data_IF_862827050624
#
_entry.id   IF_862827050624
#
_cell.length_a   1.000
_cell.length_b   1.000
_cell.length_c   1.000
_cell.angle_alpha   90.00
_cell.angle_beta   90.00
_cell.angle_gamma   90.00
#
_symmetry.space_group_name_H-M   'P 1'
#
loop_
_entity.id
_entity.type
_entity.pdbx_description
1 polymer ?
#
# COMPACT_ATOMS: atom_id res chain seq x y z
N UNK A 1 -16.34 50.48 32.11
CA UNK A 1 -15.70 49.30 31.05
C UNK A 1 -15.17 49.09 29.79
N UNK A 2 -14.52 47.68 29.64
CA UNK A 2 -13.44 47.42 28.67
C UNK A 2 -12.32 48.34 28.81
N UNK A 3 -11.09 47.46 29.11
CA UNK A 3 -10.13 47.31 28.84
C UNK A 3 -9.67 46.05 27.57
N UNK A 4 -9.39 46.29 27.00
CA UNK A 4 -8.56 45.19 25.68
C UNK A 4 -7.32 44.69 26.28
N UNK A 5 -7.46 43.39 26.93
CA UNK A 5 -6.08 43.07 26.57
C UNK A 5 -5.84 41.72 25.36
N UNK A 6 -4.64 42.59 24.85
CA UNK A 6 -3.74 42.14 24.00
C UNK A 6 -3.57 40.17 23.57
N UNK A 7 -4.26 39.55 22.68
CA UNK A 7 -4.09 38.13 22.97
C UNK A 7 -2.70 37.77 22.34
N UNK A 8 -1.65 38.24 22.30
CA UNK A 8 -0.36 38.14 20.98
C UNK A 8 0.66 37.81 22.25
N UNK A 9 0.75 37.53 23.77
CA UNK A 9 1.60 37.76 24.88
C UNK A 9 1.73 36.04 25.49
N UNK A 10 1.05 34.82 24.94
CA UNK A 10 1.00 34.08 25.21
C UNK A 10 1.76 32.85 24.01
N UNK A 11 2.54 33.50 22.89
CA UNK A 11 3.31 33.00 21.92
C UNK A 11 4.34 32.06 22.93
N UNK A 12 4.38 31.36 23.06
CA UNK A 12 5.98 30.48 23.52
C UNK A 12 6.89 31.07 22.51
N UNK A 13 7.47 31.46 22.41
CA UNK A 13 8.93 31.37 20.84
C UNK A 13 9.58 30.43 20.98
N UNK A 14 8.95 29.19 20.30
CA UNK A 14 9.82 28.14 20.26
C UNK A 14 11.24 27.88 19.01
N UNK A 15 11.60 29.31 18.95
CA UNK A 15 12.95 29.12 18.15
C UNK A 15 14.34 28.46 18.81
N UNK A 16 13.54 28.68 20.29
CA UNK A 16 15.04 28.17 21.04
C UNK A 16 14.89 26.97 21.91
N UNK A 17 13.91 26.03 21.42
CA UNK A 17 13.30 25.06 21.71
C UNK A 17 14.16 23.78 20.85
N UNK A 18 15.29 23.04 21.64
CA UNK A 18 15.85 22.23 20.79
C UNK A 18 15.72 21.60 19.79
N UNK A 19 16.19 21.41 18.52
CA UNK A 19 15.51 21.32 17.15
C UNK A 19 15.92 19.53 17.16
N UNK A 20 14.63 18.84 16.77
CA UNK A 20 14.40 17.93 16.56
C UNK A 20 15.96 16.90 15.59
N UNK A 21 16.84 18.10 15.39
CA UNK A 21 17.85 17.52 14.70
C UNK A 21 19.21 17.11 15.62
N UNK A 22 19.08 17.71 16.94
CA UNK A 22 20.32 17.73 17.81
C UNK A 22 19.80 16.66 18.61
N UNK A 23 19.02 15.75 18.71
CA UNK A 23 18.19 14.28 19.34
C UNK A 23 18.56 13.11 18.18
N UNK A 24 19.16 12.85 17.66
CA UNK A 24 19.77 11.80 17.00
C UNK A 24 20.58 11.24 17.27
N UNK A 25 20.66 10.05 17.67
CA UNK A 25 21.30 9.32 18.57
C UNK A 25 22.39 8.70 17.37
N UNK A 26 23.87 8.50 17.65
CA UNK A 26 25.00 8.32 16.98
C UNK A 26 24.54 6.66 16.80
N UNK A 27 24.65 6.52 15.43
CA UNK A 27 24.89 4.46 15.23
C UNK A 27 25.80 4.16 15.89
N UNK A 28 25.91 3.17 16.66
CA UNK A 28 27.12 1.89 17.05
C UNK A 28 28.14 1.83 16.10
N UNK A 29 29.27 1.92 16.06
CA UNK A 29 30.27 1.35 15.33
C UNK A 29 30.74 -0.03 15.97
N UNK A 30 30.20 -0.94 15.57
CA UNK A 30 31.10 -2.31 16.37
C UNK A 30 32.69 -2.33 16.36
N UNK A 31 33.20 -2.49 18.08
CA UNK A 31 34.08 -3.47 18.32
C UNK A 31 34.42 -2.99 19.39
N UNK A 32 34.43 -4.06 20.35
CA UNK A 32 35.20 -4.98 21.14
C UNK A 32 34.40 -6.01 21.23
N UNK A 33 35.60 -7.25 22.24
CA UNK A 33 34.93 -8.22 22.60
C UNK A 33 35.67 -8.54 24.04
N UNK A 34 35.37 -8.84 24.85
CA UNK A 34 35.43 -8.99 26.64
C UNK A 34 36.38 -9.86 26.74
N UNK A 35 36.96 -9.51 27.58
CA UNK A 35 38.25 -10.62 28.82
C UNK A 35 37.44 -10.17 30.05
N UNK A 36 37.63 -11.52 30.88
CA UNK A 36 37.83 -12.01 31.95
C UNK A 36 36.26 -12.41 32.98
N UNK A 37 36.36 -13.46 32.41
CA UNK A 37 35.48 -14.63 32.98
C UNK A 37 36.49 -15.24 34.57
N UNK A 38 35.68 -14.46 35.41
CA UNK A 38 36.01 -14.63 37.00
C UNK A 38 34.64 -14.21 38.13
N UNK A 39 33.59 -14.06 37.84
CA UNK A 39 32.46 -13.96 39.53
C UNK A 39 31.71 -14.90 38.61
N UNK A 40 30.96 -16.15 39.66
CA UNK A 40 29.56 -16.70 39.87
C UNK A 40 28.66 -15.43 40.31
N UNK A 41 28.02 -15.02 39.31
CA UNK A 41 27.07 -14.13 39.60
C UNK A 41 25.91 -14.04 40.70
N UNK A 42 26.12 -13.38 41.98
CA UNK A 42 25.29 -13.27 42.76
C UNK A 42 23.93 -12.69 41.95
N UNK A 43 22.92 -13.14 42.75
CA UNK A 43 21.31 -12.77 41.96
C UNK A 43 21.76 -11.65 42.07
N UNK A 44 21.26 -10.95 41.14
CA UNK A 44 21.17 -9.12 40.98
C UNK A 44 19.81 -9.07 41.11
N UNK A 45 18.84 -8.89 42.02
CA UNK A 45 17.48 -8.91 41.97
C UNK A 45 17.22 -7.58 41.17
N UNK A 46 17.71 -7.17 40.86
CA UNK A 46 17.33 -5.51 39.88
C UNK A 46 17.31 -5.93 38.44
N UNK A 47 18.37 -7.00 37.90
CA UNK A 47 18.34 -7.09 36.27
C UNK A 47 17.23 -7.39 35.77
N UNK A 48 15.67 -7.65 36.00
CA UNK A 48 14.70 -7.69 35.79
C UNK A 48 14.03 -6.03 35.17
N UNK A 49 14.52 -5.35 36.44
CA UNK A 49 14.03 -3.95 35.78
C UNK A 49 14.58 -3.36 34.79
N UNK A 50 13.82 -2.43 34.13
CA UNK A 50 13.59 -2.11 33.09
C UNK A 50 14.92 -0.96 32.26
N UNK A 51 15.50 -0.58 33.35
CA UNK A 51 16.39 0.40 33.00
C UNK A 51 17.77 -0.40 33.36
N UNK A 52 18.25 -1.62 33.42
CA UNK A 52 18.97 -2.81 33.26
C UNK A 52 19.10 -3.66 32.07
N UNK A 53 17.62 -3.99 31.97
CA UNK A 53 17.73 -4.70 30.76
C UNK A 53 17.48 -3.88 29.34
N UNK A 54 17.10 -2.68 29.31
CA UNK A 54 17.35 -1.77 28.22
C UNK A 54 18.81 -0.76 28.01
N UNK A 55 19.90 -0.99 29.10
CA UNK A 55 20.69 -0.18 29.64
C UNK A 55 21.31 -0.01 28.23
N UNK A 56 21.79 -1.55 28.16
CA UNK A 56 22.48 -1.11 26.36
C UNK A 56 21.99 -1.10 24.75
N UNK A 57 21.07 -1.52 24.86
CA UNK A 57 20.15 -1.08 23.36
C UNK A 57 20.04 0.03 23.52
N UNK A 58 19.34 0.60 24.77
CA UNK A 58 19.38 2.06 24.27
C UNK A 58 20.69 3.16 24.82
N UNK A 59 21.73 2.51 25.15
CA UNK A 59 22.81 3.18 25.15
C UNK A 59 22.44 4.43 27.05
N UNK A 60 21.48 3.87 27.67
CA UNK A 60 21.17 4.27 28.76
C UNK A 60 22.30 5.30 29.61
N UNK A 61 22.01 6.22 29.93
CA UNK A 61 22.90 6.61 31.14
C UNK A 61 22.63 6.69 32.98
N UNK A 62 23.28 6.70 33.60
CA UNK A 62 22.98 6.43 35.16
C UNK A 62 21.66 6.75 35.65
N UNK A 63 21.45 8.12 35.02
CA UNK A 63 20.12 8.97 35.65
C UNK A 63 19.35 8.02 34.74
N UNK A 64 18.99 7.80 33.49
CA UNK A 64 18.08 7.40 32.79
C UNK A 64 17.51 5.98 33.35
N UNK A 65 18.87 5.50 33.74
CA UNK A 65 18.70 3.58 34.44
C UNK A 65 17.86 3.46 35.69
N UNK A 66 18.19 5.23 36.34
CA UNK A 66 17.32 4.88 37.80
C UNK A 66 16.38 5.38 37.61
N UNK A 67 15.74 6.22 37.01
CA UNK A 67 14.22 6.89 36.99
C UNK A 67 13.59 4.93 36.25
N UNK A 68 14.11 4.63 35.55
CA UNK A 68 13.45 3.32 34.73
C UNK A 68 13.18 2.22 36.11
N UNK A 69 14.43 2.87 36.85
CA UNK A 69 14.64 1.37 38.16
C UNK A 69 13.46 1.83 39.21
N UNK A 70 13.07 2.95 38.87
CA UNK A 70 11.90 3.49 40.14
C UNK A 70 10.71 2.95 40.67
N UNK A 71 10.47 1.63 39.24
CA UNK A 71 8.79 1.11 39.56
C UNK A 71 9.09 -0.29 38.89
N UNK A 72 8.25 -1.13 39.47
CA UNK A 72 8.04 -2.33 38.70
C UNK A 72 6.87 -2.59 37.45
N UNK A 73 7.34 -2.87 36.33
CA UNK A 73 6.82 -2.22 35.15
C UNK A 73 6.13 -3.55 34.77
N UNK A 74 4.92 -3.88 34.72
CA UNK A 74 4.01 -4.76 35.02
C UNK A 74 3.65 -5.13 33.25
N UNK A 75 3.76 -6.41 33.08
CA UNK A 75 3.90 -6.70 31.71
C UNK A 75 2.02 -6.99 31.15
N UNK A 76 2.36 -6.11 29.49
CA UNK A 76 0.87 -6.39 28.81
C UNK A 76 1.05 -6.85 27.45
N UNK A 77 0.10 -7.36 27.11
CA UNK A 77 -0.05 -7.25 25.39
C UNK A 77 0.51 -6.76 24.20
N UNK A 78 0.48 -5.43 24.94
CA UNK A 78 1.63 -4.28 23.77
C UNK A 78 3.04 -4.29 24.39
N UNK A 79 2.88 -3.92 25.55
CA UNK A 79 4.50 -3.41 25.90
C UNK A 79 5.40 -4.91 26.18
N UNK A 80 4.71 -6.18 26.11
CA UNK A 80 5.48 -7.36 25.53
C UNK A 80 5.98 -7.54 24.35
N UNK A 81 5.63 -6.59 23.51
CA UNK A 81 6.24 -6.59 22.32
C UNK A 81 7.26 -5.27 22.16
N UNK A 82 8.60 -6.14 22.23
CA UNK A 82 9.87 -5.07 22.35
C UNK A 82 10.32 -4.01 21.89
N UNK A 83 9.87 -3.71 20.63
CA UNK A 83 9.10 -2.37 19.71
C UNK A 83 8.63 -1.56 20.36
N UNK A 84 7.66 -1.99 20.94
CA UNK A 84 6.58 -0.70 21.39
C UNK A 84 7.32 -0.61 22.97
N UNK A 85 7.77 -1.58 23.59
CA UNK A 85 8.44 -1.21 25.09
C UNK A 85 9.72 0.15 24.98
N UNK A 86 10.29 -0.48 24.02
CA UNK A 86 11.35 0.45 23.42
C UNK A 86 10.53 2.04 22.83
N UNK A 87 9.54 2.15 22.18
CA UNK A 87 8.83 3.73 22.06
C UNK A 87 8.51 3.86 23.75
N UNK A 88 7.57 3.28 24.22
CA UNK A 88 7.44 3.53 25.53
C UNK A 88 8.33 4.48 26.24
N UNK A 89 9.61 3.44 26.33
CA UNK A 89 10.68 3.98 27.05
C UNK A 89 10.73 5.16 27.00
N UNK A 90 11.21 5.16 25.24
CA UNK A 90 12.00 7.02 24.76
C UNK A 90 11.07 7.95 25.03
N UNK A 91 9.28 7.60 24.67
CA UNK A 91 8.93 8.92 25.35
C UNK A 91 8.75 9.14 26.59
N UNK A 92 8.55 8.25 27.76
CA UNK A 92 8.82 8.17 28.76
C UNK A 92 10.12 9.38 29.53
N UNK A 93 11.53 8.72 28.69
CA UNK A 93 12.55 9.47 29.43
C UNK A 93 12.79 10.52 28.83
N UNK A 94 11.95 11.24 27.60
CA UNK A 94 11.55 12.35 27.11
C UNK A 94 10.82 12.96 27.65
N UNK A 95 10.10 12.39 28.12
CA UNK A 95 8.74 13.25 29.25
C UNK A 95 9.57 13.61 30.58
N UNK A 96 9.88 12.73 31.29
CA UNK A 96 10.77 12.95 32.61
C UNK A 96 11.81 14.42 32.19
N UNK A 97 12.75 14.25 31.41
CA UNK A 97 13.89 15.15 30.92
C UNK A 97 13.41 16.82 30.88
N UNK A 98 11.65 16.45 30.08
CA UNK A 98 11.12 18.08 29.67
C UNK A 98 10.22 18.43 30.94
N UNK A 99 9.80 17.58 31.65
CA UNK A 99 9.37 17.92 33.17
C UNK A 99 10.56 18.73 33.83
N UNK A 100 11.57 17.70 33.86
CA UNK A 100 12.33 18.94 34.76
C UNK A 100 12.88 19.92 34.53
N UNK A 101 13.08 20.33 33.43
CA UNK A 101 13.24 21.43 32.24
C UNK A 101 12.29 22.05 32.59
N UNK A 102 11.26 21.48 32.29
CA UNK A 102 10.31 22.50 32.46
C UNK A 102 9.89 23.46 34.34
N UNK A 103 9.56 22.37 35.08
CA UNK A 103 10.14 22.42 36.83
C UNK A 103 11.26 23.52 37.39
N UNK A 104 12.44 23.23 36.29
CA UNK A 104 13.79 24.15 36.25
C UNK A 104 13.24 25.84 35.99
N UNK A 105 12.15 26.25 34.68
CA UNK A 105 11.73 27.57 34.81
C UNK A 105 11.19 28.40 36.32
N UNK A 106 10.50 27.41 37.00
CA UNK A 106 9.75 27.95 38.20
C UNK A 106 10.49 27.61 39.32
N UNK A 107 11.77 27.46 39.43
CA UNK A 107 12.65 27.09 40.57
C UNK A 107 12.53 25.79 41.42
N UNK A 108 11.43 24.91 40.77
CA UNK A 108 11.56 23.47 41.13
C UNK A 108 12.49 22.40 40.38
N UNK A 109 12.09 21.31 40.96
CA UNK A 109 12.67 20.24 39.90
C UNK A 109 12.01 18.67 40.28
N UNK A 110 12.16 17.92 39.51
CA UNK A 110 11.52 16.88 39.60
C UNK A 110 11.96 15.90 40.98
N UNK A 111 13.12 16.24 41.16
CA UNK A 111 13.17 15.72 42.34
C UNK A 111 12.79 16.13 44.12
N UNK A 112 12.70 17.63 43.89
CA UNK A 112 11.97 18.30 44.28
C UNK A 112 10.40 17.99 44.77
N UNK A 113 9.60 17.77 43.50
CA UNK A 113 7.99 17.33 43.69
C UNK A 113 7.90 15.98 44.00
N UNK A 114 8.83 15.17 43.11
CA UNK A 114 9.20 13.60 44.28
C UNK A 114 9.05 13.72 45.58
N UNK A 115 9.91 14.67 46.20
CA UNK A 115 10.10 14.30 47.67
C UNK A 115 9.04 15.39 48.42
N UNK A 116 7.80 15.68 47.91
CA UNK A 116 6.92 16.82 48.08
C UNK A 116 5.46 15.75 47.96
N UNK A 117 5.62 14.55 46.95
CA UNK A 117 4.51 13.53 46.57
C UNK A 117 5.09 12.19 48.14
N UNK A 118 6.35 12.24 48.69
CA UNK A 118 6.69 11.37 49.33
C UNK A 118 6.51 11.64 50.75
N UNK A 119 6.46 13.17 51.19
CA UNK A 119 6.14 13.42 52.60
C UNK A 119 4.70 13.27 52.79
N UNK A 120 3.97 13.80 51.31
CA UNK A 120 2.48 13.80 51.23
C UNK A 120 1.74 12.32 51.94
N UNK A 121 2.96 11.71 50.80
CA UNK A 121 2.50 10.28 51.28
C UNK A 121 2.63 9.72 52.79
N UNK A 122 3.40 10.01 53.20
CA UNK A 122 3.74 9.71 55.01
C UNK A 122 2.79 10.18 55.97
N UNK A 123 1.71 11.90 55.40
CA UNK A 123 1.85 12.64 56.23
C UNK A 123 -0.05 11.95 56.41
N UNK A 124 -0.13 11.00 55.06
CA UNK A 124 -1.37 10.12 55.03
C UNK A 124 -0.87 8.93 55.66
N UNK A 125 -0.49 8.36 56.60
CA UNK A 125 0.01 7.51 56.87
C UNK A 125 -1.07 6.72 57.99
N UNK A 126 -1.42 8.24 59.30
CA UNK A 126 -2.23 7.99 60.38
C UNK A 126 -4.07 7.99 59.98
N UNK A 127 -4.18 8.26 58.46
CA UNK A 127 -5.42 8.56 57.60
C UNK A 127 -5.51 7.17 57.23
N UNK A 128 -5.25 6.33 56.75
CA UNK A 128 -5.28 4.90 55.79
C UNK A 128 -5.42 3.87 56.75
N UNK A 129 -5.98 2.84 56.33
CA UNK A 129 -6.57 1.80 56.77
C UNK A 129 -5.74 0.69 57.35
N UNK A 130 -5.75 0.49 58.92
CA UNK A 130 -5.08 -0.34 60.06
C UNK A 130 -4.19 -1.14 58.30
N UNK A 131 -4.92 -2.00 58.14
CA UNK A 131 -3.48 -2.51 56.85
C UNK A 131 -2.10 -1.33 56.24
N UNK A 132 -2.28 -0.46 56.57
CA UNK A 132 -0.98 0.17 56.27
C UNK A 132 0.07 0.35 57.73
N UNK A 133 -0.66 0.66 58.55
CA UNK A 133 0.17 0.69 60.21
C UNK A 133 1.26 0.03 60.35
N UNK A 134 1.31 -1.20 59.78
CA UNK A 134 2.66 -1.84 59.95
C UNK A 134 3.60 -2.00 59.13
N UNK A 135 3.59 -0.99 57.97
CA UNK A 135 4.58 -0.55 57.22
C UNK A 135 5.79 0.77 58.01
N UNK A 136 6.79 0.38 57.21
CA UNK A 136 7.36 1.16 57.22
C UNK A 136 7.36 2.26 56.75
N UNK A 137 7.88 3.86 57.31
CA UNK A 137 7.66 5.44 56.39
C UNK A 137 8.48 4.87 55.13
N UNK A 138 9.27 4.48 55.00
CA UNK A 138 10.24 4.50 53.82
C UNK A 138 9.47 3.56 52.50
N UNK A 139 8.82 2.69 53.21
CA UNK A 139 7.94 2.23 52.49
C UNK A 139 6.99 2.86 51.80
N UNK A 140 6.01 3.75 52.14
CA UNK A 140 5.21 4.55 51.90
C UNK A 140 5.38 5.12 50.79
N UNK A 141 6.39 5.73 51.41
CA UNK A 141 7.20 6.95 50.45
C UNK A 141 7.77 6.66 49.18
N UNK A 142 8.79 5.57 49.33
CA UNK A 142 8.94 4.91 48.01
C UNK A 142 7.88 4.16 46.96
N UNK A 143 6.90 4.08 47.78
CA UNK A 143 5.67 3.35 46.88
C UNK A 143 4.75 4.84 46.57
N UNK A 144 5.02 5.54 47.03
CA UNK A 144 4.55 6.91 46.01
C UNK A 144 5.55 7.71 45.38
N UNK A 145 6.72 7.37 45.41
CA UNK A 145 7.62 7.88 44.50
C UNK A 145 7.56 6.87 43.04
N UNK A 146 7.51 5.63 42.69
CA UNK A 146 7.39 4.53 42.18
C UNK A 146 6.26 4.75 41.39
N UNK A 147 4.95 4.55 41.72
CA UNK A 147 3.84 4.72 41.56
C UNK A 147 3.69 6.40 40.20
N UNK A 148 4.31 7.54 40.79
CA UNK A 148 4.43 8.72 40.06
C UNK A 148 5.07 8.25 39.06
N UNK A 149 6.44 8.07 38.92
CA UNK A 149 7.03 7.46 37.77
C UNK A 149 6.12 6.32 37.05
N UNK A 150 5.54 4.86 37.36
CA UNK A 150 5.10 4.39 36.56
C UNK A 150 3.98 5.08 36.28
N UNK A 151 3.34 6.07 36.58
CA UNK A 151 1.98 6.99 35.93
C UNK A 151 2.40 7.26 34.57
N UNK A 152 3.57 8.18 34.96
CA UNK A 152 4.44 8.80 33.45
C UNK A 152 4.78 7.92 32.59
N UNK A 153 5.35 6.85 32.68
CA UNK A 153 5.25 5.59 31.86
C UNK A 153 4.01 4.87 31.47
N UNK A 154 2.87 5.10 32.00
CA UNK A 154 1.32 4.35 31.73
C UNK A 154 0.98 5.46 30.81
N UNK A 155 1.15 6.68 30.81
CA UNK A 155 0.62 8.11 30.23
C UNK A 155 1.67 7.84 28.74
N UNK A 156 2.79 7.67 28.83
CA UNK A 156 3.60 7.42 27.43
C UNK A 156 2.62 6.23 26.81
N UNK A 157 2.83 4.80 27.51
CA UNK A 157 2.13 3.91 27.16
C UNK A 157 0.85 4.32 26.08
N UNK A 158 -0.23 5.34 26.79
CA UNK A 158 -1.46 5.55 26.14
C UNK A 158 -0.81 6.51 24.48
N UNK A 159 -0.29 7.13 24.82
CA UNK A 159 0.25 7.67 23.56
C UNK A 159 0.88 6.84 22.52
N UNK A 160 1.69 6.06 23.04
CA UNK A 160 2.29 4.96 22.09
C UNK A 160 1.49 4.38 21.17
N UNK A 161 0.22 3.72 22.34
CA UNK A 161 -0.72 2.78 21.79
C UNK A 161 -1.84 3.34 21.07
N UNK A 162 -2.32 4.53 20.93
CA UNK A 162 -2.51 5.36 20.05
C UNK A 162 -2.16 5.89 18.60
N UNK A 163 -0.60 5.94 18.47
CA UNK A 163 0.03 6.47 17.74
C UNK A 163 -0.09 5.23 16.20
N UNK A 164 -0.02 3.97 17.20
CA UNK A 164 0.45 2.81 16.45
C UNK A 164 -0.95 1.88 16.52
N UNK A 165 -2.19 2.50 16.63
CA UNK A 165 -3.37 2.40 16.31
C UNK A 165 -4.10 1.07 17.37
N UNK A 166 -3.89 1.12 18.36
CA UNK A 166 -3.96 -0.29 19.45
C UNK A 166 -4.80 0.64 20.09
N UNK A 167 -6.17 -0.35 19.97
CA UNK A 167 -7.34 0.26 21.10
C UNK A 167 -7.50 0.17 22.15
N UNK A 168 -6.92 -0.75 22.44
CA UNK A 168 -7.25 -1.38 24.33
C UNK A 168 -6.73 -0.44 24.85
N UNK A 169 -7.41 0.57 25.67
CA UNK A 169 -7.20 1.37 26.47
C UNK A 169 -6.22 0.76 28.06
N UNK A 170 -5.93 1.45 28.52
CA UNK A 170 -5.74 1.34 29.95
C UNK A 170 -5.56 2.39 30.63
N UNK A 171 -5.65 2.01 31.98
CA UNK A 171 -5.48 3.59 33.29
C UNK A 171 -4.43 3.68 33.60
N UNK A 172 -4.33 5.33 32.62
CA UNK A 172 -2.96 5.76 33.01
C UNK A 172 -3.28 7.00 34.69
N UNK A 173 -3.95 6.58 35.74
CA UNK A 173 -4.58 7.33 36.77
C UNK A 173 -3.21 7.09 37.83
N UNK A 174 -3.06 7.73 38.76
CA UNK A 174 -1.79 7.53 39.80
C UNK A 174 -2.67 6.97 40.95
N UNK A 175 -2.55 6.14 41.46
CA UNK A 175 -3.15 5.15 41.92
C UNK A 175 -2.29 4.91 43.96
N UNK A 176 -1.84 6.34 43.79
CA UNK A 176 -1.50 6.14 45.06
C UNK A 176 -2.62 5.95 46.17
N UNK A 177 -2.55 5.27 47.64
CA UNK A 177 -3.59 5.01 48.51
C UNK A 177 -3.63 6.33 49.51
N UNK A 178 -2.62 7.42 49.44
CA UNK A 178 -2.77 8.46 49.63
C UNK A 178 -3.21 9.98 49.10
N UNK A 179 -4.43 10.13 49.75
CA UNK A 179 -5.43 11.10 49.36
C UNK A 179 -4.92 12.51 48.95
N UNK A 180 -3.71 12.93 50.04
CA UNK A 180 -2.45 14.11 49.72
C UNK A 180 -1.80 13.67 48.72
N UNK A 181 -1.18 12.90 48.45
CA UNK A 181 0.27 12.50 47.63
C UNK A 181 -1.21 12.28 46.18
N UNK A 182 -2.43 11.97 45.97
CA UNK A 182 -2.94 12.34 44.43
C UNK A 182 -3.09 13.68 44.16
N UNK A 183 -3.70 14.51 45.31
CA UNK A 183 -3.95 15.98 45.06
C UNK A 183 -2.79 16.43 44.82
N UNK A 184 -1.32 16.19 45.54
CA UNK A 184 0.00 16.91 44.71
C UNK A 184 0.19 16.56 43.77
N UNK A 185 -0.01 15.49 43.19
CA UNK A 185 0.49 14.58 41.87
C UNK A 185 -0.64 15.36 41.01
N UNK A 186 -1.99 15.11 40.92
CA UNK A 186 -2.58 15.92 40.10
C UNK A 186 -2.98 17.40 39.66
N UNK A 187 -2.25 18.30 41.20
CA UNK A 187 -2.51 19.40 40.86
C UNK A 187 -1.19 20.13 40.42
N UNK A 188 -0.14 19.51 39.92
CA UNK A 188 1.27 19.96 40.06
C UNK A 188 2.10 19.32 38.81
N UNK A 189 1.86 18.24 38.84
CA UNK A 189 2.80 16.73 37.77
C UNK A 189 1.98 16.50 36.35
N UNK A 190 0.57 15.94 36.95
CA UNK A 190 -0.22 15.95 35.76
C UNK A 190 -0.65 16.49 34.82
N UNK A 191 -1.05 17.94 35.00
CA UNK A 191 -1.67 18.68 33.66
C UNK A 191 -0.16 18.78 32.95
N UNK A 192 0.86 18.47 33.65
CA UNK A 192 2.37 18.94 33.02
C UNK A 192 2.48 17.94 32.13
N UNK A 193 2.50 16.59 32.68
CA UNK A 193 2.68 15.80 32.18
C UNK A 193 1.78 15.29 30.59
N UNK A 194 0.57 15.49 30.76
CA UNK A 194 -0.26 15.45 29.76
C UNK A 194 -0.13 16.47 28.56
N UNK A 195 -0.05 17.35 28.79
CA UNK A 195 0.50 18.57 28.19
C UNK A 195 2.17 18.20 27.19
N UNK A 196 2.83 17.61 28.38
CA UNK A 196 4.66 17.04 27.60
C UNK A 196 4.02 15.92 26.53
N UNK A 197 3.24 14.76 26.94
CA UNK A 197 3.01 14.01 26.51
C UNK A 197 2.50 13.91 24.83
N UNK A 198 1.15 14.71 25.28
CA UNK A 198 0.72 14.99 23.77
C UNK A 198 1.77 15.89 22.87
N UNK A 199 2.61 16.79 23.37
CA UNK A 199 3.32 17.97 22.89
C UNK A 199 4.45 16.56 21.91
N UNK A 200 5.15 15.79 22.48
CA UNK A 200 6.40 14.43 22.16
C UNK A 200 5.33 13.53 21.02
N UNK A 201 4.40 13.84 21.01
CA UNK A 201 3.48 12.46 20.29
C UNK A 201 3.89 12.22 19.11
N UNK A 202 4.65 13.01 17.71
CA UNK A 202 5.47 13.23 16.93
C UNK A 202 6.66 12.64 16.84
N UNK A 203 7.43 12.59 18.18
CA UNK A 203 8.57 11.72 18.32
C UNK A 203 8.25 10.32 17.92
N UNK A 204 7.52 9.83 18.10
CA UNK A 204 6.87 8.27 18.29
C UNK A 204 7.70 7.53 17.16
N UNK A 205 7.16 8.30 15.51
CA UNK A 205 7.45 7.79 14.24
C UNK A 205 6.69 6.66 14.11
N UNK A 206 6.90 6.66 12.71
CA UNK A 206 5.89 5.30 12.03
C UNK A 206 6.66 4.12 12.71
N UNK A 207 5.75 2.51 12.79
CA UNK A 207 6.10 2.00 13.11
C UNK A 207 6.62 1.03 11.76
N UNK A 208 8.08 0.02 12.32
CA UNK A 208 8.21 -0.61 11.16
C UNK A 208 7.96 -1.98 10.77
N UNK A 209 8.33 -2.47 9.78
CA UNK A 209 7.73 -4.00 9.69
C UNK A 209 7.69 -5.03 10.53
N UNK A 210 8.77 -5.13 11.60
CA UNK A 210 8.50 -5.98 12.61
C UNK A 210 7.62 -5.84 13.55
N UNK A 211 7.81 -4.39 14.14
CA UNK A 211 6.84 -4.11 14.80
C UNK A 211 5.49 -4.00 14.42
N UNK A 212 4.84 -4.07 13.42
CA UNK A 212 3.76 -3.92 12.24
C UNK A 212 2.89 -5.68 12.37
N UNK A 213 4.43 -6.63 12.47
CA UNK A 213 4.33 -8.16 12.30
C UNK A 213 3.42 -8.40 13.55
N UNK A 214 4.55 -8.49 14.26
CA UNK A 214 4.07 -8.35 16.11
C UNK A 214 2.63 -7.75 16.53
N UNK A 215 2.85 -6.08 16.27
CA UNK A 215 1.11 -6.11 16.68
C UNK A 215 -0.16 -6.68 16.38
N UNK A 216 -0.02 -6.96 14.95
CA UNK A 216 -0.94 -7.94 13.99
C UNK A 216 -1.29 -9.59 14.42
N UNK A 217 -0.11 -9.64 15.41
CA UNK A 217 0.21 -11.10 15.68
C UNK A 217 -0.85 -11.33 17.13
N UNK A 218 -0.18 -10.33 17.69
CA UNK A 218 -1.14 -10.08 19.23
C UNK A 218 -2.77 -9.28 19.15
N UNK A 219 -2.91 -8.56 18.34
CA UNK A 219 -4.24 -7.99 18.63
C UNK A 219 -4.87 -8.27 16.67
N UNK A 220 -5.07 -9.56 16.31
CA UNK A 220 -6.02 -10.19 15.58
C UNK A 220 -6.31 -9.55 14.79
N UNK A 221 -7.40 -8.48 15.01
CA UNK A 221 -8.81 -7.83 14.42
C UNK A 221 -7.94 -6.27 14.00
N UNK A 222 -7.01 -5.95 14.06
CA UNK A 222 -6.13 -4.86 14.25
C UNK A 222 -6.31 -4.09 12.28
N UNK A 223 -5.90 -5.71 12.13
CA UNK A 223 -6.23 -4.79 10.11
C UNK A 223 -7.47 -4.34 9.89
N UNK A 224 -8.60 -4.63 10.87
CA UNK A 224 -9.92 -3.62 10.08
C UNK A 224 -10.04 -1.88 9.71
N UNK A 225 -9.47 -1.77 10.79
CA UNK A 225 -8.62 -0.20 10.55
C UNK A 225 -8.31 0.16 9.39
N UNK A 226 -7.16 -0.59 9.52
CA UNK A 226 -6.55 -0.09 7.99
C UNK A 226 -7.31 -0.11 6.65
N UNK A 227 -7.89 -1.85 6.51
CA UNK A 227 -8.55 -1.92 5.45
C UNK A 227 -9.74 -0.76 5.29
N UNK A 228 -10.59 0.09 6.71
CA UNK A 228 -11.23 0.92 6.36
C UNK A 228 -10.46 2.49 5.91
N UNK A 229 -9.71 2.84 6.01
CA UNK A 229 -8.30 3.72 6.01
C UNK A 229 -8.03 3.60 4.45
N UNK A 230 -7.72 2.16 4.25
CA UNK A 230 -7.89 2.15 2.59
C UNK A 230 -8.59 1.92 1.44
N UNK A 231 -9.75 1.60 2.19
CA UNK A 231 -11.04 1.03 1.02
C UNK A 231 -11.75 2.91 1.40
N UNK A 232 -11.78 3.75 2.11
CA UNK A 232 -12.37 5.15 2.33
C UNK A 232 -11.39 6.23 1.46
N UNK A 233 -10.16 5.66 1.62
CA UNK A 233 -9.27 6.81 0.75
C UNK A 233 -9.28 6.05 -0.74
N UNK A 234 -10.26 5.18 -1.25
CA UNK A 234 -9.89 4.82 -2.41
C UNK A 234 -10.15 5.71 -3.67
N UNK A 235 -9.54 5.89 -4.66
CA UNK A 235 -9.62 6.66 -5.95
C UNK A 235 -9.63 5.51 -7.17
N UNK A 236 -10.08 6.04 -8.57
CA UNK A 236 -9.47 5.43 -9.66
C UNK A 236 -8.21 6.31 -9.67
N UNK A 237 -7.77 7.56 -9.19
CA UNK A 237 -6.48 7.61 -9.57
C UNK A 237 -5.77 6.69 -8.99
N UNK A 238 -5.72 6.54 -7.73
CA UNK A 238 -4.88 5.90 -6.76
C UNK A 238 -5.22 4.13 -7.10
N UNK A 239 -6.01 3.77 -7.76
CA UNK A 239 -6.09 2.03 -7.76
C UNK A 239 -5.09 1.52 -7.47
N UNK A 240 -3.62 1.54 -8.10
CA UNK A 240 -2.63 0.59 -7.86
C UNK A 240 -1.86 0.54 -6.76
N UNK A 241 -1.91 1.92 -6.22
CA UNK A 241 -1.79 2.31 -5.26
C UNK A 241 -2.28 1.40 -3.59
N UNK A 242 -4.12 1.50 -3.96
CA UNK A 242 -4.34 1.05 -3.05
C UNK A 242 -4.68 -0.73 -2.78
N UNK A 243 -4.59 -1.06 -4.31
CA UNK A 243 -4.56 -2.73 -4.19
C UNK A 243 -2.98 -3.04 -3.84
N UNK A 244 -2.23 -2.32 -3.77
CA UNK A 244 -0.78 -2.55 -3.46
C UNK A 244 -0.63 -2.87 -2.27
N UNK A 245 -1.53 -1.63 -1.35
CA UNK A 245 -1.65 -1.54 0.33
C UNK A 245 -2.54 -2.47 0.93
N UNK A 246 -3.87 -3.40 0.21
CA UNK A 246 -4.20 -4.32 0.59
C UNK A 246 -3.59 -5.78 0.27
N UNK A 247 -2.27 -5.69 -0.39
CA UNK A 247 -1.26 -6.73 -0.39
C UNK A 247 -0.53 -6.72 1.01
N UNK A 248 -0.12 -4.93 0.91
CA UNK A 248 0.98 -4.66 2.18
C UNK A 248 -0.26 -4.98 3.12
N UNK A 249 -0.99 -4.97 3.50
CA UNK A 249 -1.69 -5.56 4.43
C UNK A 249 -1.96 -7.38 4.86
N UNK A 250 -2.23 -7.78 3.80
CA UNK A 250 -1.68 -9.20 4.03
C UNK A 250 -0.84 -9.59 4.33
N UNK A 251 0.51 -8.78 3.77
CA UNK A 251 1.91 -9.25 4.49
C UNK A 251 1.91 -8.83 5.65
N UNK A 252 1.62 -7.70 6.45
CA UNK A 252 2.11 -7.34 7.72
C UNK A 252 0.86 -8.15 8.69
N UNK A 253 0.24 -9.20 7.82
CA UNK A 253 -0.67 -9.98 8.59
C UNK A 253 -0.03 -11.19 8.81
N UNK A 254 1.13 -11.66 8.17
CA UNK A 254 1.45 -12.74 8.58
C UNK A 254 1.36 -13.91 9.59
N UNK A 255 1.45 -13.82 10.15
CA UNK A 255 1.41 -13.96 11.89
C UNK A 255 -0.04 -14.17 12.85
N UNK A 256 -0.78 -12.92 11.77
CA UNK A 256 -2.17 -13.52 11.86
C UNK A 256 -3.18 -14.32 11.47
N UNK A 257 -3.44 -15.34 12.52
CA UNK A 257 -4.42 -16.67 12.19
C UNK A 257 -5.59 -15.94 11.25
N UNK A 258 -5.97 -14.45 11.18
CA UNK A 258 -7.33 -13.75 10.50
C UNK A 258 -6.83 -13.95 9.05
N UNK A 259 -5.70 -13.38 8.61
CA UNK A 259 -5.13 -13.09 7.30
C UNK A 259 -5.99 -13.47 5.78
N UNK A 260 -6.65 -14.29 5.95
CA UNK A 260 -7.22 -14.74 5.27
C UNK A 260 -8.70 -14.11 5.00
N UNK A 261 -9.12 -13.53 5.85
CA UNK A 261 -10.07 -12.62 5.95
C UNK A 261 -9.70 -11.20 5.40
N UNK A 262 -8.46 -11.01 5.38
CA UNK A 262 -8.27 -9.62 4.48
C UNK A 262 -8.30 -9.43 3.34
N UNK A 263 -7.70 -10.76 2.85
CA UNK A 263 -7.71 -10.79 1.13
C UNK A 263 -9.42 -11.43 0.94
N UNK A 264 -10.17 -11.92 1.90
CA UNK A 264 -11.55 -12.26 0.93
C UNK A 264 -12.05 -10.65 1.33
N UNK A 265 -11.94 -9.77 2.19
CA UNK A 265 -12.63 -8.49 2.13
C UNK A 265 -12.11 -7.66 0.85
N UNK A 266 -11.29 -7.45 1.13
CA UNK A 266 -10.34 -6.97 0.06
C UNK A 266 -10.42 -7.52 -1.70
N UNK A 267 -10.99 -8.55 -1.98
CA UNK A 267 -11.50 -9.25 -3.03
C UNK A 267 -12.84 -8.61 -3.23
N UNK A 268 -13.91 -8.79 -2.49
CA UNK A 268 -15.47 -8.12 -2.28
C UNK A 268 -15.00 -6.54 -2.81
N UNK A 269 -14.13 -5.88 -1.76
CA UNK A 269 -14.09 -4.13 -2.51
C UNK A 269 -14.02 -4.35 -3.72
N UNK A 270 -12.98 -4.38 -4.37
CA UNK A 270 -12.31 -4.30 -5.58
C UNK A 270 -13.04 -5.01 -6.45
N UNK A 271 -13.83 -6.19 -6.48
CA UNK A 271 -14.71 -6.52 -7.48
C UNK A 271 -15.29 -5.58 -8.32
N UNK A 272 -16.13 -4.44 -8.08
CA UNK A 272 -16.31 -3.29 -8.73
C UNK A 272 -15.63 -2.71 -9.94
N UNK A 273 -14.18 -2.59 -9.54
CA UNK A 273 -13.57 -1.61 -10.25
C UNK A 273 -12.50 -2.47 -10.64
N UNK A 274 -11.31 -3.64 -10.19
CA UNK A 274 -10.99 -4.30 -11.21
C UNK A 274 -11.26 -5.86 -11.14
N UNK A 275 -11.64 -6.85 -12.13
CA UNK A 275 -12.20 -7.82 -11.75
C UNK A 275 -11.31 -9.08 -11.63
N UNK A 276 -9.58 -9.23 -12.51
CA UNK A 276 -8.42 -9.92 -12.50
C UNK A 276 -7.56 -9.21 -10.98
N UNK A 277 -7.83 -8.14 -10.22
CA UNK A 277 -7.08 -7.96 -9.38
C UNK A 277 -8.41 -8.71 -7.96
N UNK A 278 -9.52 -8.82 -8.02
CA UNK A 278 -10.36 -9.09 -7.28
C UNK A 278 -10.17 -10.92 -7.13
N UNK A 279 -10.03 -11.61 -8.23
CA UNK A 279 -9.98 -12.58 -8.75
C UNK A 279 -8.65 -13.35 -7.87
N UNK A 280 -7.13 -12.65 -7.96
CA UNK A 280 -6.11 -12.64 -7.34
C UNK A 280 -6.01 -12.97 -5.68
N UNK A 281 -6.64 -11.68 -5.71
CA UNK A 281 -6.85 -11.85 -4.06
C UNK A 281 -7.60 -12.56 -3.22
N UNK A 282 -9.15 -13.18 -4.12
CA UNK A 282 -9.91 -14.57 -3.87
C UNK A 282 -8.75 -15.56 -3.51
N UNK A 283 -7.65 -16.26 -4.81
CA UNK A 283 -6.98 -16.65 -4.74
C UNK A 283 -5.93 -17.01 -3.42
N UNK A 284 -5.67 -16.09 -3.38
CA UNK A 284 -4.64 -15.43 -1.45
C UNK A 284 -5.23 -15.85 -0.36
N UNK A 285 -6.52 -16.01 -1.04
CA UNK A 285 -7.96 -15.91 0.45
C UNK A 285 -7.49 -17.51 0.52
N UNK A 286 -7.88 -18.03 -0.46
CA UNK A 286 -8.12 -19.48 -0.66
C UNK A 286 -6.30 -20.17 0.28
N UNK A 287 -5.90 -20.04 -0.69
CA UNK A 287 -4.51 -20.35 -0.07
C UNK A 287 -4.15 -19.89 1.40
N UNK A 288 -4.48 -19.47 1.93
CA UNK A 288 -4.39 -19.14 3.30
C UNK A 288 -5.34 -19.85 4.41
N UNK A 289 -6.73 -19.77 3.51
CA UNK A 289 -7.61 -20.57 4.28
C UNK A 289 -7.37 -22.23 4.64
N UNK A 290 -6.82 -22.21 3.18
CA UNK A 290 -5.99 -23.79 3.64
C UNK A 290 -5.47 -24.31 4.49
N UNK A 291 -4.50 -23.58 4.29
CA UNK A 291 -3.47 -23.45 5.64
C UNK A 291 -4.28 -23.46 7.23
N UNK A 292 -5.36 -22.25 7.32
CA UNK A 292 -5.93 -22.66 8.73
C UNK A 292 -6.19 -23.71 9.59
N UNK A 293 -6.41 -23.57 10.71
CA UNK A 293 -6.52 -24.89 11.94
C UNK A 293 -8.53 -25.16 11.34
N UNK A 294 -9.00 -24.07 10.23
CA UNK A 294 -10.56 -24.62 10.60
C UNK A 294 -10.74 -24.11 9.19
N UNK A 295 -10.44 -24.35 7.94
CA UNK A 295 -10.91 -23.89 6.45
C UNK A 295 -12.49 -23.43 6.64
N UNK A 296 -12.70 -22.21 6.09
CA UNK A 296 -13.95 -22.26 5.94
C UNK A 296 -14.45 -22.26 4.43
N UNK A 297 -13.33 -22.13 3.64
CA UNK A 297 -13.67 -21.78 2.38
C UNK A 297 -15.25 -20.85 1.32
N UNK A 298 -15.08 -19.86 2.15
CA UNK A 298 -15.91 -18.85 1.59
C UNK A 298 -15.98 -18.77 0.57
N UNK A 299 -17.53 -18.85 -0.34
CA UNK A 299 -17.88 -18.41 -1.76
C UNK A 299 -18.00 -17.14 -2.05
N UNK A 300 -17.50 -16.47 -3.31
CA UNK A 300 -17.51 -15.39 -3.22
C UNK A 300 -19.33 -15.53 -3.15
N UNK A 301 -19.90 -14.28 -3.10
CA UNK A 301 -21.61 -14.59 -3.13
C UNK A 301 -22.11 -14.73 -4.71
N UNK A 302 -23.40 -14.57 -4.93
CA UNK A 302 -23.67 -14.18 -6.37
C UNK A 302 -23.52 -13.02 -6.88
N UNK A 303 -23.87 -12.12 -6.26
CA UNK A 303 -23.57 -10.55 -6.56
C UNK A 303 -22.65 -10.36 -6.88
N UNK A 304 -21.25 -10.73 -6.69
CA UNK A 304 -19.78 -10.16 -6.55
C UNK A 304 -19.84 -11.35 -8.15
N UNK A 305 -20.39 -12.62 -7.60
CA UNK A 305 -20.11 -13.49 -8.85
C UNK A 305 -20.43 -12.90 -10.72
N UNK A 306 -21.54 -12.04 -10.26
CA UNK A 306 -22.26 -11.05 -12.06
C UNK A 306 -20.96 -10.47 -11.99
N UNK A 307 -20.35 -9.56 -10.96
CA UNK A 307 -19.75 -8.32 -11.79
C UNK A 307 -18.55 -9.27 -12.11
N UNK A 308 -17.85 -10.28 -11.59
CA UNK A 308 -16.66 -10.72 -11.70
C UNK A 308 -16.80 -11.67 -13.35
N UNK A 309 -17.96 -11.84 -13.56
CA UNK A 309 -18.10 -12.85 -14.52
C UNK A 309 -19.20 -12.94 -15.46
N UNK A 310 -18.70 -12.83 -17.02
CA UNK A 310 -19.62 -11.95 -17.85
C UNK A 310 -20.89 -13.48 -18.48
N UNK A 311 -19.86 -14.53 -18.03
CA UNK A 311 -21.07 -16.03 -18.65
C UNK A 311 -20.99 -17.03 -17.82
N UNK A 312 -21.22 -18.33 -17.61
CA UNK A 312 -21.21 -19.19 -16.67
C UNK A 312 -19.56 -19.94 -17.24
N UNK A 313 -19.45 -19.98 -18.45
CA UNK A 313 -18.38 -20.40 -18.66
C UNK A 313 -16.99 -19.90 -18.36
N UNK A 314 -16.80 -18.54 -17.50
CA UNK A 314 -15.78 -17.75 -17.10
C UNK A 314 -15.93 -18.49 -15.51
N UNK A 315 -17.05 -18.52 -15.28
CA UNK A 315 -16.78 -18.85 -13.62
C UNK A 315 -16.85 -20.12 -14.04
N UNK A 316 -16.80 -21.40 -14.50
CA UNK A 316 -16.27 -22.86 -14.45
C UNK A 316 -15.08 -22.51 -14.55
N UNK A 317 -14.52 -22.09 -15.32
CA UNK A 317 -12.82 -21.48 -15.96
C UNK A 317 -12.32 -21.30 -14.41
N UNK A 318 -12.86 -19.93 -13.39
CA UNK A 318 -11.84 -19.77 -12.34
C UNK A 318 -12.12 -20.75 -11.34
N UNK A 319 -13.31 -21.52 -11.33
CA UNK A 319 -13.78 -22.92 -10.00
C UNK A 319 -12.49 -23.79 -10.59
N UNK A 320 -12.44 -23.67 -11.96
CA UNK A 320 -11.03 -24.97 -12.00
C UNK A 320 -10.06 -24.48 -11.65
N UNK A 321 -9.73 -23.23 -11.84
CA UNK A 321 -8.57 -22.90 -11.33
C UNK A 321 -8.06 -22.69 -9.80
N UNK A 322 -9.47 -22.54 -8.75
CA UNK A 322 -9.82 -22.52 -7.59
C UNK A 322 -9.33 -24.51 -7.28
N UNK A 323 -10.11 -25.05 -7.97
CA UNK A 323 -9.98 -26.79 -7.34
C UNK A 323 -8.44 -27.26 -7.71
N UNK A 324 -7.96 -26.59 -8.83
CA UNK A 324 -6.54 -26.67 -9.15
C UNK A 324 -6.05 -26.57 -7.85
N UNK A 325 -5.91 -25.46 -7.38
CA UNK A 325 -5.04 -24.51 -6.32
C UNK A 325 -5.35 -25.36 -5.26
N UNK A 326 -6.29 -25.94 -4.55
CA UNK A 326 -7.05 -27.48 -3.63
C UNK A 326 -5.91 -28.13 -3.83
N UNK A 327 -5.40 -28.40 -4.59
CA UNK A 327 -5.35 -29.93 -5.03
C UNK A 327 -3.76 -29.53 -4.88
N UNK A 328 -2.75 -28.47 -5.69
CA UNK A 328 -1.69 -28.61 -5.77
C UNK A 328 -0.85 -27.55 -4.40
N UNK A 329 -1.77 -26.70 -4.01
CA UNK A 329 -1.27 -25.71 -3.11
C UNK A 329 -0.50 -24.64 -4.06
N UNK A 330 -0.31 -24.44 -5.05
CA UNK A 330 0.55 -23.84 -6.29
C UNK A 330 -0.20 -22.54 -6.15
N UNK A 331 0.03 -21.44 -5.44
CA UNK A 331 -0.64 -19.74 -5.28
C UNK A 331 -0.21 -19.51 -7.10
N UNK A 332 1.25 -19.76 -7.20
CA UNK A 332 2.05 -18.74 -8.24
C UNK A 332 1.20 -19.56 -9.86
N UNK A 333 1.27 -20.69 -9.85
CA UNK A 333 0.36 -21.76 -11.22
C UNK A 333 -1.17 -20.60 -11.00
N UNK A 334 -1.82 -20.79 -9.94
CA UNK A 334 -3.25 -20.32 -10.04
C UNK A 334 -3.55 -18.68 -10.16
N UNK A 335 -2.48 -17.76 -9.98
CA UNK A 335 -2.20 -16.32 -10.29
C UNK A 335 -1.95 -16.59 -11.41
N UNK A 336 -1.31 -17.01 -12.41
CA UNK A 336 -1.22 -17.38 -13.62
C UNK A 336 -2.01 -17.44 -14.57
N UNK A 337 -2.60 -18.76 -13.92
CA UNK A 337 -3.84 -19.09 -15.29
C UNK A 337 -4.49 -17.78 -14.95
N UNK A 338 -5.26 -17.27 -13.62
CA UNK A 338 -5.67 -16.13 -13.60
C UNK A 338 -5.57 -14.91 -15.14
N UNK A 339 -4.07 -14.69 -15.05
CA UNK A 339 -3.84 -13.25 -15.61
C UNK A 339 -4.29 -14.09 -17.50
N UNK A 340 -4.28 -15.52 -17.92
CA UNK A 340 -4.62 -15.72 -18.74
C UNK A 340 -6.13 -15.81 -19.33
N UNK A 341 -6.95 -15.46 -18.35
CA UNK A 341 -8.55 -15.66 -17.96
C UNK A 341 -9.19 -14.94 -19.10
N UNK A 342 -9.04 -13.45 -19.13
CA UNK A 342 -9.39 -12.50 -19.53
C UNK A 342 -9.10 -12.11 -21.14
N UNK A 343 -7.92 -12.83 -21.48
CA UNK A 343 -7.26 -12.80 -22.73
C UNK A 343 -8.05 -13.78 -23.80
N UNK A 344 -7.85 -12.95 -25.27
CA UNK A 344 -8.96 -13.41 -25.80
C UNK A 344 -8.48 -14.52 -26.26
N UNK A 345 -8.96 -15.68 -26.31
CA UNK A 345 -8.83 -17.19 -26.84
C UNK A 345 -8.61 -16.92 -28.25
N UNK A 346 -7.34 -17.21 -29.18
CA UNK A 346 -7.49 -16.98 -31.01
C UNK A 346 -8.57 -17.88 -31.28
N UNK A 347 -9.48 -17.50 -31.50
CA UNK A 347 -10.11 -19.25 -32.27
C UNK A 347 -9.15 -19.47 -33.38
N UNK A 348 -9.55 -21.18 -33.46
CA UNK A 348 -8.97 -22.21 -34.00
C UNK A 348 -9.49 -22.18 -35.00
N UNK A 349 -8.85 -21.45 -36.44
CA UNK A 349 -9.69 -21.67 -37.52
C UNK A 349 -9.25 -22.88 -38.29
N UNK A 350 -10.48 -23.83 -38.20
CA UNK A 350 -10.88 -25.15 -38.64
C UNK A 350 -10.87 -24.75 -40.62
N UNK A 351 -9.82 -25.30 -41.22
CA UNK A 351 -10.42 -24.96 -42.60
C UNK A 351 -11.06 -26.38 -42.75
N UNK A 352 -12.27 -26.30 -43.56
CA UNK A 352 -13.10 -27.23 -43.88
C UNK A 352 -12.11 -27.47 -45.44
N UNK A 353 -11.24 -28.51 -45.31
CA UNK A 353 -10.94 -28.94 -46.70
C UNK A 353 -11.72 -29.72 -47.61
N UNK A 354 -13.29 -30.07 -47.31
CA UNK A 354 -13.91 -30.61 -48.07
C UNK A 354 -14.48 -29.82 -48.99
N UNK A 355 -15.00 -28.36 -48.53
CA UNK A 355 -15.51 -27.55 -49.03
C UNK A 355 -14.71 -26.41 -49.85
N UNK A 356 -13.63 -26.66 -49.54
CA UNK A 356 -12.10 -26.34 -50.37
C UNK A 356 -12.38 -27.18 -51.52
N UNK A 357 -12.28 -28.22 -51.46
CA UNK A 357 -12.06 -29.27 -52.42
C UNK A 357 -13.28 -29.04 -53.29
N UNK A 358 -14.61 -28.63 -53.15
CA UNK A 358 -15.50 -28.27 -53.85
C UNK A 358 -15.26 -27.34 -54.42
N UNK A 359 -15.21 -26.24 -53.67
CA UNK A 359 -14.86 -24.93 -54.40
C UNK A 359 -13.83 -24.68 -55.73
N UNK A 360 -12.84 -25.56 -55.46
CA UNK A 360 -11.50 -26.01 -56.28
C UNK A 360 -12.08 -26.51 -57.78
N UNK A 361 -12.69 -27.60 -56.90
CA UNK A 361 -13.47 -28.18 -58.62
C UNK A 361 -14.16 -27.48 -59.44
N UNK A 362 -15.10 -26.75 -58.66
CA UNK A 362 -16.36 -25.84 -58.96
C UNK A 362 -15.55 -24.82 -59.98
N UNK A 363 -14.29 -24.36 -59.51
CA UNK A 363 -13.92 -22.93 -60.68
C UNK A 363 -12.58 -23.83 -61.02
N UNK A 364 -12.60 -25.28 -61.48
CA UNK A 364 -11.23 -25.76 -62.15
C UNK A 364 -11.29 -25.32 -63.52
N UNK A 365 -11.97 -24.83 -64.42
CA UNK A 365 -12.61 -24.63 -65.58
C UNK A 365 -12.18 -23.40 -65.96
N UNK A 366 -12.47 -22.43 -64.77
CA UNK A 366 -11.60 -21.13 -64.53
C UNK A 366 -10.10 -20.46 -64.31
N UNK A 367 -10.19 -21.57 -63.55
CA UNK A 367 -8.56 -21.62 -62.69
C UNK A 367 -7.60 -22.30 -64.60
N UNK A 368 -7.84 -23.11 -65.50
CA UNK A 368 -8.03 -23.37 -66.63
C UNK A 368 -7.60 -22.61 -67.51
N UNK A 369 -8.65 -21.44 -67.67
CA UNK A 369 -8.89 -20.16 -68.37
C UNK A 369 -7.67 -19.28 -68.11
N UNK A 370 -7.62 -19.16 -66.87
CA UNK A 370 -6.52 -18.24 -66.35
C UNK A 370 -4.99 -18.82 -66.35
N UNK A 371 -4.91 -20.15 -66.28
CA UNK A 371 -3.44 -20.39 -66.85
C UNK A 371 -3.07 -20.35 -68.17
N UNK A 372 -4.20 -20.83 -68.96
CA UNK A 372 -4.17 -20.41 -70.24
C UNK A 372 -3.71 -19.11 -70.86
N UNK A 373 -4.39 -17.77 -70.26
CA UNK A 373 -3.95 -16.96 -70.22
C UNK A 373 -2.80 -15.95 -70.27
N UNK A 374 -2.23 -17.14 -68.72
CA UNK A 374 -1.24 -16.61 -68.23
C UNK A 374 0.12 -17.42 -69.11
N UNK A 375 -0.36 -18.89 -69.68
CA UNK A 375 1.04 -19.11 -70.94
C UNK A 375 1.06 -18.21 -72.06
N UNK A 376 0.01 -17.40 -72.79
CA UNK A 376 0.28 -16.95 -73.65
C UNK A 376 1.10 -15.63 -73.74
N UNK A 377 1.70 -15.24 -72.28
CA UNK A 377 2.37 -14.32 -72.44
C UNK A 377 3.60 -14.50 -71.63
N UNK A 378 4.70 -16.04 -72.17
CA UNK A 378 6.14 -15.86 -71.05
C UNK A 378 6.98 -15.82 -73.09
N UNK A 379 7.59 -14.81 -73.80
CA UNK A 379 8.63 -14.53 -74.22
C UNK A 379 9.66 -14.39 -72.70
N UNK A 380 10.34 -15.52 -71.91
CA UNK A 380 11.04 -15.37 -70.86
C UNK A 380 12.35 -15.14 -71.49
N UNK A 381 13.06 -13.65 -71.30
CA UNK A 381 14.88 -13.80 -71.39
C UNK A 381 15.26 -14.02 -69.62
N UNK A 382 15.81 -15.13 -69.81
CA UNK A 382 16.59 -15.55 -68.61
C UNK A 382 17.77 -14.67 -69.00
N UNK A 383 18.14 -14.25 -67.24
CA UNK A 383 19.98 -14.47 -67.08
C UNK A 383 19.62 -14.23 -65.38
N UNK A 384 20.64 -15.35 -64.97
CA UNK A 384 21.16 -15.63 -64.07
C UNK A 384 21.41 -14.85 -62.69
N UNK A 385 21.12 -14.59 -61.48
CA UNK A 385 22.09 -14.52 -60.14
C UNK A 385 22.97 -13.60 -60.66
N UNK A 386 22.67 -12.25 -59.89
CA UNK A 386 23.45 -11.17 -58.45
C UNK A 386 23.34 -10.82 -57.48
N UNK A 387 23.27 -11.21 -56.31
CA UNK A 387 22.41 -9.88 -55.17
C UNK A 387 23.77 -8.43 -55.53
N UNK A 388 22.84 -8.44 -54.98
CA UNK A 388 23.80 -6.36 -54.66
C UNK A 388 23.14 -5.72 -55.47
N UNK A 389 22.52 -4.58 -54.49
CA UNK A 389 21.85 -3.18 -54.25
C UNK A 389 21.86 -2.25 -55.26
N UNK A 390 21.38 -1.00 -55.57
CA UNK A 390 21.47 0.52 -55.95
C UNK A 390 20.10 0.59 -55.81
N UNK A 391 20.13 1.56 -55.68
CA UNK A 391 20.26 3.12 -55.03
C UNK A 391 19.62 3.91 -56.38
N UNK A 392 18.19 4.57 -56.22
CA UNK A 392 18.17 6.22 -56.55
C UNK A 392 18.69 6.51 -57.92
N UNK A 393 18.10 6.98 -58.77
CA UNK A 393 17.69 8.55 -58.99
C UNK A 393 17.64 8.45 -60.91
N UNK A 394 17.20 9.65 -61.47
CA UNK A 394 15.83 11.20 -61.25
C UNK A 394 14.71 11.29 -61.23
N UNK A 395 14.03 12.38 -60.92
CA UNK A 395 13.40 13.64 -61.23
C UNK A 395 12.78 13.35 -61.99
N UNK A 396 10.70 14.08 -62.51
CA UNK A 396 10.73 14.74 -61.84
C UNK A 396 9.24 15.32 -61.67
N UNK A 397 8.42 15.87 -60.50
CA UNK A 397 7.54 16.59 -60.64
C UNK A 397 6.06 16.07 -60.50
N UNK A 398 5.68 16.09 -59.46
CA UNK A 398 3.80 15.49 -58.85
C UNK A 398 3.12 14.90 -58.61
N UNK A 399 3.05 13.72 -57.81
CA UNK A 399 2.20 12.96 -57.75
C UNK A 399 2.29 12.38 -55.79
N UNK A 400 1.06 12.52 -55.14
CA UNK A 400 0.62 12.18 -53.71
C UNK A 400 1.49 10.79 -53.37
N UNK A 401 2.03 10.68 -52.64
CA UNK A 401 2.35 8.65 -52.25
C UNK A 401 1.38 7.95 -52.46
N UNK A 402 0.06 7.88 -52.51
CA UNK A 402 -1.10 7.59 -52.76
C UNK A 402 -1.66 6.59 -53.67
N UNK A 403 -1.67 5.44 -53.55
CA UNK A 403 -2.30 4.48 -55.02
C UNK A 403 -3.41 5.96 -55.79
N UNK A 404 -3.32 5.48 -57.26
CA UNK A 404 -4.75 5.80 -57.87
C UNK A 404 -5.90 5.65 -57.30
N UNK A 405 -6.43 4.40 -56.87
CA UNK A 405 -7.80 3.65 -56.10
C UNK A 405 -7.38 4.68 -54.88
N UNK A 406 -6.71 4.79 -53.75
CA UNK A 406 -6.89 5.82 -52.70
C UNK A 406 -6.93 7.52 -52.63
N UNK A 407 -6.51 7.76 -54.00
CA UNK A 407 -6.83 9.13 -54.29
C UNK A 407 -8.31 9.31 -54.70
N UNK A 408 -8.71 8.42 -55.59
CA UNK A 408 -10.48 8.44 -56.10
C UNK A 408 -11.14 8.26 -54.94
N UNK A 409 -10.63 7.32 -53.44
CA UNK A 409 -11.68 7.08 -52.54
C UNK A 409 -11.69 8.51 -51.67
N UNK A 410 -10.50 8.91 -51.68
CA UNK A 410 -10.29 10.57 -50.75
C UNK A 410 -11.13 11.39 -52.02
N UNK A 411 -11.22 11.55 -52.76
CA UNK A 411 -12.04 12.82 -53.58
C UNK A 411 -13.79 12.40 -53.78
N UNK A 412 -14.22 10.69 -52.91
CA UNK A 412 -15.37 10.76 -52.58
C UNK A 412 -16.02 11.62 -51.42
N UNK A 413 -15.57 12.21 -50.58
CA UNK A 413 -15.47 13.05 -49.31
C UNK A 413 -16.29 13.96 -49.83
N UNK A 414 -17.53 14.82 -49.27
CA UNK A 414 -18.03 16.06 -49.76
C UNK A 414 -17.20 17.16 -49.26
N UNK A 415 -17.30 18.39 -49.27
CA UNK A 415 -16.80 19.35 -48.94
C UNK A 415 -16.77 19.58 -47.70
N UNK A 416 -17.71 19.07 -46.72
CA UNK A 416 -17.78 18.70 -45.32
C UNK A 416 -16.72 17.53 -44.71
N UNK A 417 -15.85 17.14 -45.70
CA UNK A 417 -15.06 16.00 -45.24
C UNK A 417 -15.47 14.93 -44.91
N UNK A 418 -16.66 14.55 -44.64
CA UNK A 418 -17.58 13.29 -44.14
C UNK A 418 -18.26 12.49 -44.89
N UNK A 419 -17.89 11.30 -44.79
CA UNK A 419 -18.84 10.21 -45.53
C UNK A 419 -19.37 8.78 -44.68
N UNK A 420 -20.43 8.52 -44.91
CA UNK A 420 -21.03 7.77 -44.34
C UNK A 420 -20.14 5.93 -44.32
N UNK A 421 -20.36 5.15 -43.07
CA UNK A 421 -19.93 3.93 -43.47
C UNK A 421 -20.45 2.88 -44.33
N UNK A 422 -21.40 3.05 -44.63
CA UNK A 422 -22.20 2.46 -46.20
C UNK A 422 -21.83 2.75 -47.16
N UNK A 423 -21.56 4.13 -47.73
CA UNK A 423 -21.19 4.49 -48.52
C UNK A 423 -19.56 4.48 -49.10
N UNK A 424 -18.41 3.79 -47.76
CA UNK A 424 -17.33 3.79 -47.80
C UNK A 424 -17.49 2.08 -47.79
N UNK A 425 -17.99 1.78 -47.64
CA UNK A 425 -18.73 0.07 -47.78
C UNK A 425 -18.46 -0.13 -49.34
N UNK A 426 -19.72 0.08 -49.43
CA UNK A 426 -20.09 0.43 -51.18
C UNK A 426 -19.04 0.85 -52.15
N UNK A 427 -17.58 1.96 -51.75
CA UNK A 427 -16.89 1.80 -52.82
C UNK A 427 -16.04 0.99 -52.54
N UNK A 428 -15.26 0.75 -51.03
CA UNK A 428 -14.78 -0.93 -51.20
C UNK A 428 -15.14 -2.01 -51.93
N UNK A 429 -16.38 -2.68 -51.77
CA UNK A 429 -17.21 -4.05 -52.24
C UNK A 429 -17.07 -3.31 -53.61
N UNK A 430 -16.95 -2.10 -54.60
CA UNK A 430 -16.96 -1.87 -55.51
C UNK A 430 -15.95 -1.90 -56.48
N UNK A 431 -14.98 -1.85 -55.87
CA UNK A 431 -13.69 -1.99 -56.18
C UNK A 431 -12.88 -3.38 -56.15
N UNK A 432 -13.54 -4.09 -55.16
CA UNK A 432 -12.88 -5.46 -54.72
C UNK A 432 -12.06 -5.49 -53.70
N UNK A 433 -12.26 -4.08 -52.81
CA UNK A 433 -11.47 -3.99 -51.60
C UNK A 433 -12.01 -4.61 -50.43
N UNK A 434 -11.90 -4.91 -49.13
CA UNK A 434 -12.42 -4.62 -47.94
C UNK A 434 -11.92 -3.31 -47.64
N UNK A 435 -13.44 -2.95 -46.79
CA UNK A 435 -12.73 -1.34 -46.60
C UNK A 435 -11.69 -0.70 -45.22
N UNK A 436 -11.64 -2.01 -44.33
CA UNK A 436 -10.52 -1.49 -43.20
C UNK A 436 -9.01 -1.55 -44.55
N UNK A 437 -9.08 -2.52 -45.25
CA UNK A 437 -7.60 -2.56 -45.47
C UNK A 437 -7.09 -1.23 -46.62
N UNK A 438 -8.67 -0.54 -47.21
CA UNK A 438 -8.46 0.84 -47.60
C UNK A 438 -8.25 1.44 -47.23
N UNK A 439 -8.33 1.84 -45.99
CA UNK A 439 -8.79 2.83 -44.37
C UNK A 439 -7.15 2.72 -44.08
N UNK A 440 -6.85 1.50 -43.88
CA UNK A 440 -5.51 1.34 -42.99
C UNK A 440 -4.48 1.25 -44.34
N UNK A 441 -4.04 1.38 -45.49
CA UNK A 441 -3.46 1.38 -46.73
C UNK A 441 -3.53 2.54 -46.46
N UNK A 442 -4.33 3.98 -46.34
CA UNK A 442 -4.40 5.17 -46.32
C UNK A 442 -3.71 5.75 -45.40
N UNK A 443 -4.30 5.50 -44.11
CA UNK A 443 -3.42 5.91 -42.82
C UNK A 443 -1.94 5.62 -42.94
N UNK A 444 -1.43 4.24 -43.25
CA UNK A 444 -0.27 3.56 -42.97
C UNK A 444 0.78 4.79 -43.92
N UNK A 445 0.40 4.53 -44.98
CA UNK A 445 1.37 5.48 -46.04
C UNK A 445 0.99 6.90 -46.22
N UNK A 446 0.05 7.43 -45.29
CA UNK A 446 0.11 8.67 -44.75
C UNK A 446 0.91 8.94 -43.40
N UNK A 447 0.99 8.11 -42.34
CA UNK A 447 1.04 7.98 -41.09
C UNK A 447 2.85 8.87 -41.33
N UNK A 448 3.44 8.49 -42.16
CA UNK A 448 5.17 9.17 -42.01
C UNK A 448 5.13 10.17 -42.57
N UNK A 449 4.52 10.75 -43.01
CA UNK A 449 4.20 11.75 -43.67
C UNK A 449 3.60 13.34 -42.55
N UNK A 450 2.10 12.61 -42.24
CA UNK A 450 1.23 13.37 -40.86
C UNK A 450 1.79 13.72 -39.56
N UNK A 451 2.33 12.32 -39.02
CA UNK A 451 2.78 11.54 -37.69
C UNK A 451 1.23 11.58 -37.37
N UNK A 452 0.71 11.10 -37.87
CA UNK A 452 -0.84 10.71 -37.60
C UNK A 452 -2.45 10.33 -38.66
N UNK A 453 -3.13 9.63 -38.27
CA UNK A 453 -4.00 9.26 -39.22
C UNK A 453 -4.66 10.04 -40.21
N UNK A 454 -4.72 9.98 -41.34
CA UNK A 454 -5.63 10.83 -42.59
C UNK A 454 -7.14 10.79 -41.92
N UNK A 455 -7.70 9.44 -42.25
CA UNK A 455 -9.24 9.25 -41.91
C UNK A 455 -9.50 8.40 -40.99
N UNK A 456 -10.36 9.40 -39.93
CA UNK A 456 -10.67 8.68 -38.56
C UNK A 456 -12.17 7.91 -38.67
N UNK A 457 -12.20 6.99 -37.73
CA UNK A 457 -13.26 6.51 -37.76
C UNK A 457 -14.65 6.99 -36.57
N UNK A 458 -15.57 7.44 -36.74
CA UNK A 458 -16.38 7.78 -35.85
C UNK A 458 -17.67 7.52 -35.84
N UNK A 459 -18.26 6.51 -34.72
CA UNK A 459 -19.22 5.95 -34.72
C UNK A 459 -19.83 5.19 -35.92
N UNK A 460 -20.53 6.01 -37.20
CA UNK A 460 -21.78 5.94 -38.09
C UNK A 460 -21.29 6.54 -39.21
N UNK A 461 -19.69 7.04 -39.47
CA UNK A 461 -19.30 7.78 -40.26
C UNK A 461 -17.67 7.86 -40.42
N UNK A 462 -17.06 8.13 -41.26
CA UNK A 462 -15.73 8.55 -42.01
C UNK A 462 -15.46 10.25 -41.63
N UNK A 463 -14.50 10.30 -40.88
CA UNK A 463 -14.05 12.06 -41.43
C UNK A 463 -12.48 12.19 -41.60
N UNK A 464 -11.99 13.14 -42.43
CA UNK A 464 -10.81 13.74 -43.10
C UNK A 464 -10.89 14.75 -42.15
N UNK A 465 -9.55 15.12 -41.45
CA UNK A 465 -8.73 16.10 -41.14
C UNK A 465 -8.33 16.85 -42.60
N UNK A 466 -9.32 18.41 -42.58
CA UNK A 466 -9.10 18.98 -43.72
C UNK A 466 -7.52 19.78 -43.46
N UNK A 467 -6.95 20.05 -42.66
CA UNK A 467 -5.76 20.14 -43.02
C UNK A 467 -4.20 19.11 -42.92
N UNK A 468 -4.57 17.59 -42.66
CA UNK A 468 -4.01 16.52 -43.77
C UNK A 468 -4.08 16.45 -44.95
N UNK A 469 -5.76 16.55 -45.12
CA UNK A 469 -5.38 16.65 -46.60
C UNK A 469 -5.40 17.90 -47.31
N UNK A 470 -4.99 18.89 -47.37
CA UNK A 470 -4.57 19.92 -47.84
C UNK A 470 -3.18 19.69 -48.02
N UNK A 471 -2.81 18.91 -46.81
CA UNK A 471 -1.23 19.05 -47.55
C UNK A 471 -0.21 17.79 -47.75
N UNK A 472 -1.21 17.07 -48.18
CA UNK A 472 -1.05 15.90 -48.98
C UNK A 472 -1.49 15.93 -50.64
N UNK A 473 -2.27 16.51 -50.59
CA UNK A 473 -3.27 17.31 -52.20
C UNK A 473 -2.46 18.94 -52.61
N UNK A 474 -2.01 19.99 -51.64
CA UNK A 474 -1.03 21.30 -52.04
C UNK A 474 0.23 20.88 -52.52
#
# INVERSE_FOLDING_TARGET
MTNNLNPDKDIIDVANMVSPQDLQIPVPSNNILPDDFEHLPGYDSDEFKLGHRYKTKLNLNTEEITWLNKFDCYRNAFNSIDGCEVAIIKLFLLAVKMLNKRLKKEDASLEKEMEEIRKKAKESIPLMSEYFYNYDDNYVQNAAEAEAFYTIYKKAEVVVREAWGHKRKISAEFNSYSPQAKQQFASRLEPLIDEIVTYLKPTIGETNEQIELDLNATTTTRWKERMTDITSAYSKAQHAESVEALYRLGRQNLRNPTRGNIYYEAAKFIAPYDRHESLRLYLHYIYHDLKSTKPDQKQLNKSIQKKLFANEAQLAQFLDIVNGLIKDMNLLKSLTQVDTMYVPKRRKIELDHEQIRIVTQEHSGTVEILNGYLQEDEMIHETTEEVVVISKVPESHTSSPLTPLQIEFLQLFPEDHQLSAVEVEAFAIGKGMFKNQLLDGINDTCYELLDDVLVEEEDDYYVINSDYYNKIFA
#
